data_IF_604143654025
#
_entry.id   IF_604143654025
#
_cell.length_a   1.000
_cell.length_b   1.000
_cell.length_c   1.000
_cell.angle_alpha   90.00
_cell.angle_beta   90.00
_cell.angle_gamma   90.00
#
_symmetry.space_group_name_H-M   'P 1'
#
loop_
_entity.id
_entity.type
_entity.pdbx_description
1 polymer ?
#
# COMPACT_ATOMS: atom_id res chain seq x y z
N UNK A 1 -3.39 6.15 -18.45
CA UNK A 1 -4.52 5.49 -17.42
C UNK A 1 -5.19 7.04 -16.87
N UNK A 2 -6.66 6.65 -16.56
CA UNK A 2 -7.46 7.63 -16.03
C UNK A 2 -7.32 7.91 -14.65
N UNK A 3 -6.93 9.40 -14.50
CA UNK A 3 -6.41 9.58 -13.16
C UNK A 3 -7.38 10.02 -11.92
N UNK A 4 -8.18 9.79 -10.97
CA UNK A 4 -9.51 10.24 -10.72
C UNK A 4 -8.91 11.30 -9.89
N UNK A 5 -8.04 11.96 -9.51
CA UNK A 5 -7.50 13.13 -8.59
C UNK A 5 -7.21 14.55 -9.76
N UNK A 6 -6.61 14.17 -10.99
CA UNK A 6 -6.65 14.85 -11.87
C UNK A 6 -7.17 14.82 -13.11
N UNK A 7 -8.23 14.10 -13.12
CA UNK A 7 -9.39 14.06 -14.13
C UNK A 7 -9.05 13.73 -15.83
N UNK A 8 -7.76 13.71 -15.86
CA UNK A 8 -7.24 13.68 -17.54
C UNK A 8 -6.55 12.52 -17.34
N UNK A 9 -5.65 11.77 -18.72
CA UNK A 9 -5.36 10.61 -18.75
C UNK A 9 -3.89 10.62 -18.17
N UNK A 10 -3.10 9.78 -17.41
CA UNK A 10 -1.34 9.67 -16.85
C UNK A 10 -0.91 8.64 -17.74
N UNK A 11 0.22 8.51 -16.97
CA UNK A 11 1.63 7.74 -17.31
C UNK A 11 1.96 7.15 -16.09
N UNK A 12 2.72 5.91 -16.14
CA UNK A 12 3.05 5.48 -14.99
C UNK A 12 4.06 6.47 -14.61
N UNK A 13 4.97 6.82 -15.43
CA UNK A 13 5.87 7.78 -15.36
C UNK A 13 5.52 8.53 -14.10
N UNK A 14 4.42 9.50 -14.73
CA UNK A 14 4.16 10.87 -14.06
C UNK A 14 3.56 10.40 -12.71
N UNK A 15 2.82 9.04 -12.58
CA UNK A 15 2.52 8.48 -10.66
C UNK A 15 4.11 8.00 -10.20
N UNK A 16 5.13 7.56 -11.30
CA UNK A 16 6.06 7.76 -9.66
C UNK A 16 6.84 8.70 -9.69
N UNK A 17 7.04 10.14 -11.06
CA UNK A 17 7.66 11.47 -11.10
C UNK A 17 6.44 12.25 -9.61
N UNK A 18 5.50 11.71 -9.10
CA UNK A 18 4.25 12.98 -8.82
C UNK A 18 4.91 13.30 -7.59
N UNK A 19 5.84 13.06 -6.61
CA UNK A 19 6.18 13.68 -5.69
C UNK A 19 7.81 13.20 -5.69
N UNK A 20 8.67 14.13 -5.21
CA UNK A 20 10.04 14.35 -4.85
C UNK A 20 10.13 12.77 -4.01
N UNK A 21 9.44 12.44 -2.96
CA UNK A 21 10.02 11.56 -2.38
C UNK A 21 9.38 10.28 -1.91
N UNK A 22 8.05 9.95 -2.78
CA UNK A 22 7.13 9.24 -3.12
C UNK A 22 6.06 8.91 -4.33
N UNK A 23 5.98 7.71 -4.61
CA UNK A 23 5.51 7.54 -6.07
C UNK A 23 3.97 7.92 -5.25
N UNK A 24 2.75 8.01 -6.29
CA UNK A 24 0.91 8.27 -5.74
C UNK A 24 0.81 7.05 -5.08
N UNK A 25 -0.01 7.47 -3.61
CA UNK A 25 -0.26 6.41 -2.59
C UNK A 25 -1.22 5.49 -3.63
N UNK A 26 -1.71 6.15 -4.97
CA UNK A 26 -2.53 4.37 -5.53
C UNK A 26 -2.32 4.64 -6.35
N UNK A 27 -1.15 4.03 -7.01
CA UNK A 27 -0.17 3.92 -7.98
C UNK A 27 -0.54 2.21 -7.99
N UNK A 28 0.06 2.03 -6.85
CA UNK A 28 -0.42 0.19 -6.74
C UNK A 28 -2.40 -0.22 -7.56
N UNK A 29 -3.52 0.19 -6.51
CA UNK A 29 -4.00 0.14 -6.83
C UNK A 29 -4.95 0.52 -8.86
N UNK A 30 -4.32 1.66 -9.10
CA UNK A 30 -4.62 1.72 -10.62
C UNK A 30 -4.23 0.62 -11.13
N UNK A 31 -2.45 0.53 -11.08
CA UNK A 31 -2.04 0.06 -12.41
C UNK A 31 -1.96 -1.63 -11.98
N UNK A 32 -2.44 -2.06 -10.51
CA UNK A 32 -2.31 -3.31 -10.40
C UNK A 32 -3.38 -4.68 -11.27
N UNK A 33 -4.32 -4.40 -11.76
CA UNK A 33 -4.94 -4.66 -12.97
C UNK A 33 -4.75 -4.82 -14.69
N UNK A 34 -3.48 -4.12 -14.45
CA UNK A 34 -2.78 -3.95 -15.80
C UNK A 34 -1.91 -4.93 -16.21
N UNK A 35 -1.32 -4.68 -14.93
CA UNK A 35 0.63 -5.34 -14.11
C UNK A 35 0.88 -5.60 -13.01
N UNK A 36 1.59 -6.40 -12.92
CA UNK A 36 2.01 -6.65 -11.37
C UNK A 36 3.62 -5.15 -10.96
N UNK A 37 2.79 -4.03 -11.03
CA UNK A 37 3.25 -2.67 -10.14
C UNK A 37 4.10 -2.84 -9.26
N UNK A 38 3.57 -3.68 -8.25
CA UNK A 38 4.52 -4.25 -6.93
C UNK A 38 5.60 -4.55 -7.35
N UNK A 39 5.90 -5.74 -7.91
CA UNK A 39 6.73 -5.81 -8.41
C UNK A 39 8.26 -5.09 -9.34
N UNK A 40 7.02 -3.95 -9.86
CA UNK A 40 7.93 -3.27 -10.85
C UNK A 40 8.47 -2.20 -9.89
N UNK A 41 7.60 -1.46 -8.87
CA UNK A 41 8.07 -0.37 -8.38
C UNK A 41 9.29 -0.77 -6.92
N UNK A 42 9.29 -2.36 -7.13
CA UNK A 42 10.11 -2.92 -5.93
C UNK A 42 11.71 -3.09 -6.73
N UNK A 43 11.56 -2.73 -7.90
CA UNK A 43 12.97 -3.27 -8.92
C UNK A 43 13.17 -1.33 -9.20
N UNK A 44 12.52 -0.54 -9.30
CA UNK A 44 12.63 0.74 -9.81
C UNK A 44 13.26 1.61 -8.90
N UNK A 45 12.22 1.51 -7.75
CA UNK A 45 12.67 2.39 -6.30
C UNK A 45 13.84 1.60 -5.68
N UNK A 46 14.69 1.97 -5.07
CA UNK A 46 15.47 2.24 -4.04
C UNK A 46 14.69 0.99 -3.11
N UNK A 47 15.46 0.15 -2.21
CA UNK A 47 15.40 -0.29 -0.94
C UNK A 47 14.72 0.64 0.72
N UNK A 48 15.25 1.42 0.28
CA UNK A 48 14.72 3.08 1.26
C UNK A 48 13.62 3.79 1.16
N UNK A 49 13.62 3.79 -0.38
CA UNK A 49 12.30 4.23 -0.55
C UNK A 49 10.98 3.16 -1.09
N UNK A 50 11.28 2.08 -1.34
CA UNK A 50 10.25 0.96 -1.53
C UNK A 50 9.46 0.48 0.29
N UNK A 51 10.85 0.71 1.12
CA UNK A 51 10.25 0.76 2.41
C UNK A 51 9.02 1.72 2.95
N UNK A 52 9.68 3.24 2.74
CA UNK A 52 8.85 3.81 3.12
C UNK A 52 7.66 4.16 2.46
N UNK A 53 7.42 3.76 0.94
CA UNK A 53 6.41 4.05 0.32
C UNK A 53 5.13 2.40 1.13
N UNK A 54 5.96 1.20 1.25
CA UNK A 54 5.12 -0.01 2.11
C UNK A 54 4.27 0.59 3.41
N UNK A 55 5.23 1.51 4.21
CA UNK A 55 4.88 2.17 5.53
C UNK A 55 4.26 3.03 5.19
N UNK A 56 4.17 3.79 4.41
CA UNK A 56 2.79 5.30 3.98
C UNK A 56 2.07 4.39 3.41
N UNK A 57 1.67 3.55 2.94
CA UNK A 57 0.72 2.80 2.42
C UNK A 57 -0.20 2.28 4.01
N UNK A 58 -1.73 3.01 4.15
CA UNK A 58 -2.21 2.25 5.07
C UNK A 58 -2.28 0.67 4.75
N UNK A 59 -1.56 0.47 5.61
CA UNK A 59 -1.30 -1.32 5.64
C UNK A 59 -3.02 -2.04 5.68
N UNK A 60 -3.35 -2.44 5.03
CA UNK A 60 -5.05 -2.57 4.63
C UNK A 60 -5.79 -2.99 6.10
N UNK A 61 -6.67 -2.79 6.56
CA UNK A 61 -7.12 -3.04 8.05
C UNK A 61 -7.00 -4.71 8.71
N UNK A 62 -6.61 -5.91 7.28
CA UNK A 62 -6.76 -7.05 7.93
C UNK A 62 -5.91 -7.44 8.87
N UNK A 63 -4.58 -6.99 9.02
CA UNK A 63 -3.55 -7.11 9.76
C UNK A 63 -4.23 -6.97 11.81
N UNK A 64 -5.08 -5.96 11.07
CA UNK A 64 -5.70 -5.68 13.04
C UNK A 64 -6.38 -6.77 13.52
N UNK A 65 -7.35 -7.28 12.45
CA UNK A 65 -8.17 -8.27 12.56
C UNK A 65 -7.80 -9.49 14.24
N UNK A 66 -6.62 -9.45 13.12
CA UNK A 66 -5.56 -11.13 14.29
C UNK A 66 -5.49 -10.91 15.53
N UNK A 67 -4.71 -9.42 15.32
CA UNK A 67 -4.27 -9.28 16.58
C UNK A 67 -5.26 -8.39 17.73
N UNK A 68 -6.71 -8.49 17.83
CA UNK A 68 -7.95 -8.14 18.35
C UNK A 68 -8.64 -9.72 18.54
N UNK A 69 -8.13 -10.90 17.96
CA UNK A 69 -8.82 -11.82 18.22
C UNK A 69 -7.77 -12.47 19.61
N UNK A 70 -5.93 -12.15 19.33
CA UNK A 70 -5.11 -12.96 20.45
C UNK A 70 -5.27 -12.13 21.58
N UNK A 71 -5.81 -10.80 21.45
CA UNK A 71 -6.39 -10.38 22.99
C UNK A 71 -7.36 -10.73 23.49
N UNK A 72 -8.34 -11.09 23.16
CA UNK A 72 -9.62 -11.60 23.33
C UNK A 72 -8.85 -13.19 23.96
N UNK A 73 -8.13 -14.05 24.15
CA UNK A 73 -7.76 -15.47 24.40
C UNK A 73 -6.94 -15.59 25.71
N UNK A 74 -6.55 -14.11 26.40
CA UNK A 74 -5.70 -13.61 27.40
C UNK A 74 -6.30 -13.74 28.33
N UNK A 75 -7.81 -13.29 28.23
CA UNK A 75 -8.45 -12.75 29.46
C UNK A 75 -9.69 -13.66 29.69
N UNK A 76 -9.29 -14.88 29.85
CA UNK A 76 -10.21 -15.77 30.26
C UNK A 76 -9.42 -16.92 31.46
N UNK A 77 -9.07 -16.51 32.60
CA UNK A 77 -8.84 -17.41 33.49
C UNK A 77 -10.25 -17.74 34.06
N UNK A 78 -10.63 -19.20 33.90
CA UNK A 78 -11.55 -20.00 35.09
C UNK A 78 -12.89 -19.18 35.31
N UNK A 79 -14.08 -19.69 34.94
CA UNK A 79 -14.92 -20.40 35.82
C UNK A 79 -16.11 -21.76 34.99
N UNK A 80 -16.31 -22.66 35.59
CA UNK A 80 -17.10 -23.55 36.14
C UNK A 80 -17.22 -24.49 34.74
#
# INVERSE_FOLDING_TARGET
MRCARLGHEVTLSYCIQESIDLPCSRIVHCWSPVFDIETFLQKELSPDLWQKFINFQPKDKVVSIIELIEAAKAKNPANE
#
